data_IF_462598328985
#
_entry.id   IF_462598328985
#
_cell.length_a   1.000
_cell.length_b   1.000
_cell.length_c   1.000
_cell.angle_alpha   90.00
_cell.angle_beta   90.00
_cell.angle_gamma   90.00
#
_symmetry.space_group_name_H-M   'P 1'
#
loop_
_entity.id
_entity.type
_entity.pdbx_description
1 polymer ?
#
# COMPACT_ATOMS: atom_id res chain seq x y z
N UNK A 1 17.98 -1.96 5.04
CA UNK A 1 16.83 -0.83 5.06
C UNK A 1 17.22 -0.30 6.39
N UNK A 2 16.84 1.79 6.31
CA UNK A 2 16.79 2.58 7.59
C UNK A 2 15.94 1.71 8.75
N UNK A 3 16.01 2.25 9.83
CA UNK A 3 14.76 1.67 10.53
C UNK A 3 13.57 2.12 10.40
N UNK A 4 13.35 3.25 9.92
CA UNK A 4 11.83 3.90 9.79
C UNK A 4 11.24 3.40 9.02
N UNK A 5 12.31 3.11 7.81
CA UNK A 5 11.30 2.27 6.64
C UNK A 5 10.92 0.88 7.23
N UNK A 6 11.65 -0.07 7.93
CA UNK A 6 11.67 -1.33 8.53
C UNK A 6 9.97 -0.92 8.90
N UNK A 7 10.06 0.44 10.00
CA UNK A 7 8.92 0.47 10.78
C UNK A 7 7.21 0.78 10.10
N UNK A 8 7.76 1.44 9.01
CA UNK A 8 6.53 1.97 8.05
C UNK A 8 6.22 0.42 7.66
N UNK A 9 7.36 -0.36 7.23
CA UNK A 9 6.56 -2.16 6.34
C UNK A 9 5.99 -2.72 7.37
N UNK A 10 6.31 -2.47 8.81
CA UNK A 10 5.71 -3.54 9.89
C UNK A 10 4.12 -2.74 10.32
N UNK A 11 4.06 -1.07 10.56
CA UNK A 11 2.85 -0.77 10.47
C UNK A 11 2.04 -0.93 9.28
N UNK A 12 2.23 -0.77 7.88
CA UNK A 12 1.32 -1.05 6.65
C UNK A 12 1.38 -2.23 7.07
N UNK A 13 2.04 -3.84 6.96
CA UNK A 13 1.73 -4.86 6.93
C UNK A 13 0.74 -5.96 8.45
N UNK A 14 0.73 -4.88 9.21
CA UNK A 14 -0.52 -4.98 10.72
C UNK A 14 -1.54 -4.22 9.84
N UNK A 15 -1.32 -3.03 9.49
CA UNK A 15 -3.12 -2.41 9.14
C UNK A 15 -3.85 -2.99 8.22
N UNK A 16 -2.83 -3.29 6.99
CA UNK A 16 -3.49 -4.38 6.14
C UNK A 16 -4.09 -5.49 6.40
N UNK A 17 -3.35 -6.51 7.10
CA UNK A 17 -3.95 -7.66 7.90
C UNK A 17 -4.72 -7.62 8.52
N UNK A 18 -4.80 -6.66 9.35
CA UNK A 18 -6.37 -6.66 10.19
C UNK A 18 -7.33 -5.58 9.37
N UNK A 19 -7.33 -4.97 8.22
CA UNK A 19 -7.99 -4.21 7.47
C UNK A 19 -8.77 -5.26 6.50
N UNK A 20 -7.81 -7.09 6.14
CA UNK A 20 -8.52 -8.14 5.60
C UNK A 20 -9.10 -8.40 6.35
N UNK A 21 -9.17 -8.91 7.95
CA UNK A 21 -9.68 -9.40 8.69
C UNK A 21 -11.17 -8.53 9.11
N UNK A 22 -11.13 -7.11 8.74
CA UNK A 22 -12.49 -6.49 9.27
C UNK A 22 -13.59 -6.63 8.19
N UNK A 23 -12.78 -6.72 6.90
CA UNK A 23 -13.42 -6.86 5.54
C UNK A 23 -14.07 -8.14 5.55
N UNK A 24 -13.36 -9.42 6.13
CA UNK A 24 -13.97 -10.52 6.37
C UNK A 24 -15.34 -10.38 7.00
N UNK A 25 -14.93 -9.96 8.23
CA UNK A 25 -16.42 -9.55 9.30
C UNK A 25 -17.16 -8.56 8.67
N UNK A 26 -17.04 -7.23 8.68
CA UNK A 26 -17.83 -6.75 7.98
C UNK A 26 -18.70 -6.80 6.76
N UNK A 27 -17.80 -7.84 6.18
CA UNK A 27 -19.13 -7.91 4.36
C UNK A 27 -20.12 -9.43 5.06
N UNK A 28 -20.13 -9.57 5.83
CA UNK A 28 -20.82 -10.83 6.39
C UNK A 28 -22.20 -10.19 7.87
N UNK A 29 -21.49 -9.10 8.55
CA UNK A 29 -22.17 -8.58 9.41
C UNK A 29 -23.33 -6.85 9.43
N UNK A 30 -22.60 -6.55 8.28
CA UNK A 30 -22.82 -5.31 7.82
C UNK A 30 -22.10 -4.57 6.84
N UNK A 31 -22.49 -5.62 5.75
CA UNK A 31 -22.68 -5.28 4.10
C UNK A 31 -23.33 -4.48 3.43
N UNK A 32 -24.38 -3.47 4.56
CA UNK A 32 -25.03 -2.69 3.58
C UNK A 32 -24.00 -0.82 4.27
N UNK A 33 -22.84 -1.12 5.36
CA UNK A 33 -22.04 -0.37 5.60
C UNK A 33 -21.35 -0.01 4.16
N UNK A 34 -21.12 -0.62 3.07
CA UNK A 34 -20.38 -0.34 2.25
C UNK A 34 -20.61 0.56 1.36
N UNK A 35 -22.15 0.97 1.55
CA UNK A 35 -22.71 2.07 0.75
C UNK A 35 -22.74 3.07 1.01
N UNK A 36 -22.22 3.94 2.09
CA UNK A 36 -21.44 4.57 2.57
C UNK A 36 -20.25 5.43 1.55
N UNK A 37 -19.42 4.03 1.06
CA UNK A 37 -18.42 4.52 -0.02
C UNK A 37 -18.54 5.40 -1.49
N UNK A 38 -19.96 4.66 -2.04
CA UNK A 38 -20.37 5.37 -3.08
C UNK A 38 -20.64 6.70 -3.30
N UNK A 39 -21.21 7.42 -2.17
CA UNK A 39 -21.58 8.94 -1.65
C UNK A 39 -20.32 9.70 -1.60
N UNK A 40 -19.44 9.37 -1.40
CA UNK A 40 -18.17 9.90 -1.41
C UNK A 40 -17.50 10.01 -2.60
N UNK A 41 -17.81 9.20 -3.48
CA UNK A 41 -17.18 8.94 -4.68
C UNK A 41 -17.02 10.36 -5.57
N UNK A 42 -15.48 10.41 -5.82
CA UNK A 42 -15.43 11.53 -6.92
C UNK A 42 -16.21 11.38 -8.41
N UNK A 43 -16.79 10.44 -8.98
CA UNK A 43 -17.14 10.75 -10.27
C UNK A 43 -18.70 10.00 -10.01
N UNK A 44 -19.49 10.22 -10.96
CA UNK A 44 -20.96 9.69 -10.57
C UNK A 44 -20.85 8.50 -11.13
N UNK A 45 -20.23 7.98 -12.32
CA UNK A 45 -19.84 6.77 -13.00
C UNK A 45 -19.87 5.83 -12.00
N UNK A 46 -18.65 6.13 -10.85
CA UNK A 46 -17.77 5.47 -10.00
C UNK A 46 -19.31 5.37 -9.05
N UNK A 47 -19.79 6.36 -8.70
CA UNK A 47 -21.39 5.92 -7.50
C UNK A 47 -22.05 5.06 -8.10
N UNK A 48 -22.27 5.19 -9.47
CA UNK A 48 -23.17 4.41 -9.86
C UNK A 48 -22.96 2.65 -10.23
N UNK A 49 -21.91 2.58 -10.50
CA UNK A 49 -21.05 1.37 -10.36
C UNK A 49 -21.12 0.70 -8.84
N UNK A 50 -20.95 1.59 -7.89
CA UNK A 50 -20.64 1.06 -6.21
C UNK A 50 -22.15 0.43 -6.36
N UNK A 51 -23.18 1.64 -6.36
CA UNK A 51 -24.66 0.51 -5.93
C UNK A 51 -25.52 -0.07 -6.95
N UNK A 52 -24.68 -0.36 -7.70
CA UNK A 52 -25.45 -1.32 -8.93
C UNK A 52 -24.45 -2.45 -8.77
N UNK A 53 -23.54 -2.53 -8.98
CA UNK A 53 -22.72 -3.72 -9.30
C UNK A 53 -22.07 -4.06 -7.81
N UNK A 54 -20.86 -2.89 -6.89
CA UNK A 54 -19.99 -3.45 -5.53
C UNK A 54 -21.67 -3.89 -4.28
N UNK A 55 -22.70 -3.18 -3.90
CA UNK A 55 -23.37 -3.51 -3.01
C UNK A 55 -23.97 -4.63 -3.06
N UNK A 56 -24.49 -5.05 -4.19
CA UNK A 56 -24.91 -6.06 -4.53
C UNK A 56 -24.43 -7.49 -4.27
N UNK A 57 -23.17 -7.26 -4.82
CA UNK A 57 -22.08 -8.46 -4.45
C UNK A 57 -21.08 -8.09 -3.75
N UNK A 58 -21.24 -7.54 -2.45
CA UNK A 58 -20.45 -6.98 -1.64
C UNK A 58 -19.75 -8.15 -0.86
N UNK A 59 -20.65 -9.05 -0.73
CA UNK A 59 -20.34 -9.76 0.65
C UNK A 59 -19.48 -11.05 0.12
N UNK A 60 -19.35 -11.23 -1.38
CA UNK A 60 -18.16 -12.12 -1.80
C UNK A 60 -16.83 -11.30 -2.31
N UNK A 61 -17.08 -10.11 -2.72
CA UNK A 61 -15.86 -9.12 -2.96
C UNK A 61 -15.39 -8.64 -2.29
N UNK A 62 -15.58 -8.56 -0.84
CA UNK A 62 -15.15 -8.14 0.30
C UNK A 62 -14.12 -9.19 0.59
N UNK A 63 -14.47 -10.83 0.67
CA UNK A 63 -13.54 -11.92 1.13
C UNK A 63 -12.77 -11.67 -0.41
N UNK A 64 -12.84 -11.74 -1.63
CA UNK A 64 -11.53 -11.08 -2.69
C UNK A 64 -10.80 -9.94 -2.17
N UNK A 65 -11.04 -9.15 -1.70
CA UNK A 65 -10.87 -7.73 -0.61
C UNK A 65 -9.83 -8.10 0.24
N UNK A 66 -10.42 -8.68 1.37
CA UNK A 66 -10.00 -9.49 2.76
C UNK A 66 -8.38 -10.40 1.93
N UNK A 67 -8.53 -11.41 1.33
CA UNK A 67 -7.17 -11.94 0.25
C UNK A 67 -6.16 -10.93 0.15
N UNK A 68 -6.64 -10.01 -0.95
CA UNK A 68 -5.68 -9.06 -1.26
C UNK A 68 -5.08 -8.26 -0.19
N UNK A 69 -5.67 -7.92 0.86
CA UNK A 69 -4.91 -7.21 1.71
C UNK A 69 -3.70 -7.90 2.88
N UNK A 70 -4.52 -8.91 3.24
CA UNK A 70 -3.86 -10.29 3.77
C UNK A 70 -2.62 -10.58 3.20
N UNK A 71 -2.26 -10.73 1.47
CA UNK A 71 -1.39 -10.95 0.77
C UNK A 71 -0.73 -9.99 0.82
N UNK A 72 -0.84 -8.58 0.69
CA UNK A 72 -0.14 -7.07 0.53
C UNK A 72 0.51 -6.86 2.01
N UNK A 73 -0.10 -7.70 2.98
CA UNK A 73 0.58 -7.69 4.47
C UNK A 73 1.71 -8.44 4.52
N UNK A 74 1.67 -9.61 3.98
CA UNK A 74 2.27 -10.78 4.25
C UNK A 74 3.71 -10.33 2.99
N UNK A 75 3.32 -10.18 1.75
CA UNK A 75 4.19 -9.24 1.06
C UNK A 75 5.39 -8.10 1.48
N UNK A 76 4.48 -7.31 2.77
CA UNK A 76 5.66 -6.33 3.14
C UNK A 76 6.58 -6.97 4.25
N UNK A 77 5.92 -8.15 4.37
CA UNK A 77 7.25 -8.33 5.67
C UNK A 77 8.10 -9.24 5.16
N UNK A 78 7.57 -10.19 3.93
CA UNK A 78 8.46 -11.59 2.99
C UNK A 78 9.51 -10.45 2.37
N UNK A 79 9.83 -9.16 1.99
CA UNK A 79 11.00 -8.32 2.21
C UNK A 79 11.51 -8.68 0.24
N UNK A 80 12.31 -7.67 0.30
CA UNK A 80 12.63 -8.24 -1.42
C UNK A 80 11.69 -7.65 -2.39
N UNK A 81 11.39 -8.54 -3.81
CA UNK A 81 10.72 -8.26 -4.26
C UNK A 81 9.12 -8.09 -4.24
N UNK A 82 9.16 -9.00 -3.26
CA UNK A 82 7.17 -9.22 -3.11
C UNK A 82 7.38 -7.55 -2.19
N UNK A 83 8.10 -6.97 -1.20
CA UNK A 83 7.51 -6.09 -0.60
C UNK A 83 7.32 -4.70 -1.77
N UNK A 84 8.11 -4.67 -3.11
CA UNK A 84 8.22 -4.13 -4.16
C UNK A 84 6.63 -4.38 -4.20
N UNK A 85 5.95 -5.94 -4.63
CA UNK A 85 4.73 -6.08 -5.52
C UNK A 85 3.48 -5.28 -4.55
N UNK A 86 4.09 -5.60 -3.01
CA UNK A 86 2.62 -5.16 -2.46
C UNK A 86 2.52 -3.76 -2.07
N UNK A 87 3.70 -2.83 -2.12
CA UNK A 87 3.94 -1.85 -2.03
C UNK A 87 3.55 -0.88 -3.20
N UNK A 88 3.42 -1.71 -4.62
CA UNK A 88 2.76 -1.02 -5.74
C UNK A 88 1.49 -1.58 -5.63
N UNK A 89 1.16 -2.52 -5.13
CA UNK A 89 -0.49 -2.96 -5.16
C UNK A 89 -1.25 -1.98 -4.33
N UNK A 90 -0.58 -1.32 -3.32
CA UNK A 90 -1.48 -0.97 -2.20
C UNK A 90 -1.22 0.43 -2.45
N UNK A 91 -0.25 1.03 -3.42
CA UNK A 91 -0.30 2.50 -4.07
C UNK A 91 -1.81 2.77 -5.50
N UNK A 92 -1.69 1.44 -5.36
CA UNK A 92 -2.99 1.39 -6.70
C UNK A 92 -4.15 1.40 -5.85
N UNK A 93 -4.24 0.68 -4.78
CA UNK A 93 -5.45 0.72 -3.98
C UNK A 93 -5.68 2.30 -3.33
N UNK A 94 -4.81 2.72 -3.07
CA UNK A 94 -4.68 4.15 -2.84
C UNK A 94 -5.16 5.06 -3.62
N UNK A 95 -4.69 4.99 -4.68
CA UNK A 95 -5.13 5.49 -6.16
C UNK A 95 -6.62 5.72 -6.00
N UNK A 96 -7.13 4.46 -6.19
CA UNK A 96 -8.33 4.42 -6.22
C UNK A 96 -9.37 4.90 -5.15
N UNK A 97 -8.94 4.54 -3.63
CA UNK A 97 -9.47 5.73 -2.51
C UNK A 97 -9.62 6.89 -2.52
N UNK A 98 -8.75 7.57 -3.47
CA UNK A 98 -8.75 9.02 -3.33
C UNK A 98 -9.45 9.33 -4.51
N UNK A 99 -10.27 8.28 -5.48
CA UNK A 99 -11.39 8.82 -6.17
C UNK A 99 -12.70 8.49 -5.39
N UNK A 100 -12.51 7.27 -4.66
CA UNK A 100 -13.67 6.47 -3.87
C UNK A 100 -13.96 7.59 -2.65
N UNK A 101 -13.12 7.70 -1.58
CA UNK A 101 -13.15 8.32 -0.69
C UNK A 101 -13.36 7.30 0.66
N UNK A 102 -13.43 7.67 2.17
CA UNK A 102 -14.02 6.84 2.72
C UNK A 102 -15.14 6.83 3.68
N UNK A 103 -16.69 7.44 2.71
CA UNK A 103 -17.29 7.09 3.04
C UNK A 103 -18.11 7.95 4.39
N UNK A 104 -17.27 8.98 4.20
CA UNK A 104 -18.01 10.23 5.71
C UNK A 104 -18.40 11.26 4.52
N UNK A 105 -19.71 11.70 5.29
CA UNK A 105 -20.96 12.02 3.84
C UNK A 105 -20.10 13.70 5.07
N UNK A 106 -19.96 14.94 3.53
CA UNK A 106 -19.36 16.47 4.03
C UNK A 106 -19.84 16.69 3.08
N UNK A 107 -20.42 18.04 3.74
CA UNK A 107 -21.13 19.19 3.17
C UNK A 107 -20.14 20.25 2.08
N UNK A 108 -19.04 20.25 2.72
CA UNK A 108 -18.06 21.13 2.13
C UNK A 108 -16.58 20.45 1.48
N UNK A 109 -16.24 20.73 -0.11
CA UNK A 109 -15.24 20.25 -0.53
C UNK A 109 -14.29 19.96 0.10
N UNK A 110 -13.47 21.13 1.41
CA UNK A 110 -12.24 20.90 1.63
C UNK A 110 -12.15 20.24 3.09
N UNK A 111 -13.86 19.53 3.62
CA UNK A 111 -13.97 19.23 4.87
C UNK A 111 -13.98 17.30 4.41
N UNK A 112 -14.32 17.52 2.75
CA UNK A 112 -14.63 16.20 2.78
C UNK A 112 -13.07 15.91 1.79
N UNK A 113 -12.32 16.55 1.13
CA UNK A 113 -10.68 16.00 0.81
C UNK A 113 -10.35 15.90 2.20
N UNK A 114 -10.32 16.54 3.48
CA UNK A 114 -9.79 16.35 4.63
C UNK A 114 -9.97 15.12 4.96
N UNK A 115 -11.13 14.58 4.89
CA UNK A 115 -11.44 13.60 5.50
C UNK A 115 -11.58 12.21 4.79
N UNK A 116 -12.05 12.20 3.75
CA UNK A 116 -11.94 11.35 2.59
C UNK A 116 -10.58 10.66 2.00
N UNK A 117 -9.80 11.69 2.02
CA UNK A 117 -8.53 11.89 1.22
C UNK A 117 -7.48 12.32 1.98
N UNK A 118 -7.18 13.04 2.40
CA UNK A 118 -6.10 13.59 2.86
C UNK A 118 -4.99 12.60 3.56
N UNK A 119 -5.59 11.54 4.60
CA UNK A 119 -4.86 10.04 5.16
C UNK A 119 -4.19 9.95 4.26
N UNK A 120 -5.29 9.23 2.98
CA UNK A 120 -4.92 8.38 1.76
C UNK A 120 -3.51 9.10 1.20
N UNK A 121 -3.47 10.44 1.03
CA UNK A 121 -2.27 10.81 0.30
C UNK A 121 -1.18 10.81 1.43
N UNK A 122 -0.96 11.23 2.65
CA UNK A 122 -0.15 10.78 3.47
C UNK A 122 0.62 9.43 3.89
N UNK A 123 -0.70 8.44 3.71
CA UNK A 123 -0.01 6.66 3.71
C UNK A 123 0.53 6.69 2.76
N UNK A 124 0.18 7.23 1.18
CA UNK A 124 0.71 6.80 0.18
C UNK A 124 2.16 6.96 -0.20
N UNK A 125 2.80 8.75 0.40
CA UNK A 125 3.56 9.12 0.58
C UNK A 125 4.65 8.17 1.60
N UNK A 126 4.34 7.73 2.75
CA UNK A 126 5.17 7.18 3.44
C UNK A 126 5.47 5.56 2.44
N UNK A 127 4.80 5.22 2.07
CA UNK A 127 4.66 3.75 1.11
C UNK A 127 5.90 4.53 -0.32
N UNK A 128 5.60 5.34 -0.96
CA UNK A 128 6.82 5.70 -2.21
C UNK A 128 8.37 5.50 -1.17
N UNK A 129 8.23 6.13 0.17
CA UNK A 129 9.63 5.70 0.49
C UNK A 129 9.75 4.87 0.89
N UNK A 130 9.47 3.64 0.99
CA UNK A 130 10.00 2.72 1.06
C UNK A 130 10.83 2.40 -0.53
N UNK A 131 9.59 2.60 -1.27
CA UNK A 131 10.05 2.08 -3.00
C UNK A 131 11.46 3.02 -3.52
N UNK A 132 11.66 4.48 -2.92
CA UNK A 132 12.93 5.09 -3.17
C UNK A 132 14.14 4.31 -2.39
N UNK A 133 14.41 3.24 -2.15
CA UNK A 133 15.63 2.60 -2.13
C UNK A 133 16.46 2.61 -3.30
N UNK A 134 17.33 3.22 -3.83
CA UNK A 134 17.98 3.14 -4.92
C UNK A 134 19.54 1.98 -4.24
N UNK A 135 19.30 1.17 -4.84
CA UNK A 135 20.56 -0.15 -4.46
C UNK A 135 21.67 1.03 -4.84
N UNK A 136 22.80 1.08 -4.22
CA UNK A 136 23.86 1.45 -4.35
C UNK A 136 24.49 0.46 -5.82
N UNK A 137 24.84 1.08 -6.73
CA UNK A 137 25.07 0.32 -8.47
C UNK A 137 26.90 0.05 -7.50
N UNK A 138 27.19 -0.97 -7.24
CA UNK A 138 28.01 -1.34 -6.88
C UNK A 138 28.91 -0.87 -8.31
N UNK A 139 29.95 0.27 -7.67
CA UNK A 139 30.62 1.04 -8.82
C UNK A 139 31.66 -0.24 -9.95
N UNK A 140 30.92 0.26 -11.01
CA UNK A 140 32.02 -0.76 -11.97
C UNK A 140 33.00 -0.50 -12.19
N UNK A 141 33.90 -1.08 -11.71
CA UNK A 141 35.54 -0.44 -11.44
C UNK A 141 36.09 0.36 -10.76
N UNK A 142 36.40 -0.36 -9.54
CA UNK A 142 37.77 0.10 -8.80
C UNK A 142 38.82 -1.23 -9.24
N UNK A 143 39.54 -1.12 -9.56
CA UNK A 143 40.47 -2.69 -10.00
C UNK A 143 41.09 -2.39 -8.63
N UNK A 144 40.65 -3.87 -7.73
CA UNK A 144 41.89 -4.11 -6.80
C UNK A 144 43.11 -3.85 -7.27
N UNK A 145 43.99 -2.49 -6.94
CA UNK A 145 45.20 -2.51 -7.14
C UNK A 145 46.37 -3.60 -6.22
N UNK A 146 46.37 -4.78 -6.78
CA UNK A 146 46.80 -5.61 -5.90
C UNK A 146 48.44 -4.94 -6.29
N UNK A 147 49.34 -3.71 -5.32
CA UNK A 147 50.72 -3.80 -5.16
C UNK A 147 51.43 -4.83 -4.98
N UNK A 148 51.92 -5.37 -5.79
CA UNK A 148 52.53 -6.27 -6.11
C UNK A 148 53.99 -6.00 -5.36
N UNK A 149 54.18 -7.28 -4.23
CA UNK A 149 55.10 -7.26 -3.18
C UNK A 149 56.03 -7.52 -4.29
N UNK A 150 57.35 -7.20 -4.58
CA UNK A 150 58.12 -7.80 -5.40
C UNK A 150 58.64 -8.20 -4.23
N UNK A 151 59.68 -9.48 -4.59
CA UNK A 151 60.59 -10.48 -3.67
C UNK A 151 61.78 -9.44 -3.53
N UNK A 152 62.53 -9.44 -2.82
CA UNK A 152 63.98 -8.59 -2.38
C UNK A 152 64.65 -9.62 -1.25
N UNK A 153 65.66 -10.50 -1.93
CA UNK A 153 66.94 -11.08 -1.66
C UNK A 153 67.34 -11.61 -0.68
N UNK A 154 67.84 -13.26 -1.25
CA UNK A 154 69.04 -13.20 -1.06
C UNK A 154 69.38 -13.64 0.76
N UNK A 155 69.78 -14.84 0.71
CA UNK A 155 70.44 -15.36 2.33
C UNK A 155 70.73 -16.97 2.20
#
# INVERSE_FOLDING_TARGET
MSRYRTIIRWVFAVAFMAGGVVHLVMGRTAPESYGAFGHTAAWGVLSELWSAFVIPNIAWLTLIFAALEIMAGFGLLLGGRWTRLAVIGILAFFAFLLVLGYGWPMAGALDDFAKNRAGTLLMAALLILILAERTPHPLIGRPQLTLGRRDTSRG
#
